data_IF_481632842023
#
_entry.id   IF_481632842023
#
_cell.length_a   1.000
_cell.length_b   1.000
_cell.length_c   1.000
_cell.angle_alpha   90.00
_cell.angle_beta   90.00
_cell.angle_gamma   90.00
#
_symmetry.space_group_name_H-M   'P 1'
#
loop_
_entity.id
_entity.type
_entity.pdbx_description
1 polymer ?
#
# COMPACT_ATOMS: atom_id res chain seq x y z
N UNK A 1 2.38 -45.00 50.38
CA UNK A 1 1.63 -44.99 49.89
C UNK A 1 1.08 -43.40 49.51
N UNK A 2 0.84 -43.07 48.12
CA UNK A 2 0.35 -41.65 47.93
C UNK A 2 1.80 -40.88 47.31
N UNK A 3 2.25 -40.93 46.57
CA UNK A 3 3.00 -39.64 45.40
C UNK A 3 3.38 -40.14 44.32
N UNK A 4 2.05 -40.06 43.82
CA UNK A 4 1.98 -40.57 42.04
C UNK A 4 0.53 -39.78 41.61
N UNK A 5 0.59 -37.99 41.80
CA UNK A 5 -0.43 -37.44 40.76
C UNK A 5 -0.31 -35.70 40.80
N UNK A 6 1.31 -35.33 40.74
CA UNK A 6 1.93 -33.65 40.60
C UNK A 6 2.82 -33.60 39.62
N UNK A 7 3.06 -34.33 39.04
CA UNK A 7 3.92 -33.88 37.72
C UNK A 7 3.45 -33.89 36.55
N UNK A 8 1.89 -34.41 35.95
CA UNK A 8 1.32 -34.23 35.02
C UNK A 8 0.49 -32.69 34.59
N UNK A 9 0.23 -32.56 35.91
CA UNK A 9 -0.08 -30.70 35.12
C UNK A 9 0.89 -29.99 34.93
N UNK A 10 2.04 -30.18 35.17
CA UNK A 10 2.49 -28.38 34.41
C UNK A 10 3.48 -28.59 33.38
N UNK A 11 3.13 -30.00 32.40
CA UNK A 11 3.89 -29.83 31.32
C UNK A 11 2.51 -29.61 30.07
N UNK A 12 1.14 -29.58 30.59
CA UNK A 12 0.20 -28.92 29.96
C UNK A 12 0.11 -27.58 29.72
N UNK A 13 0.14 -27.22 30.78
CA UNK A 13 -0.07 -25.52 31.08
C UNK A 13 1.22 -24.28 29.99
N UNK A 14 2.49 -25.54 29.63
CA UNK A 14 3.60 -24.74 29.03
C UNK A 14 3.06 -24.68 27.82
N UNK A 15 2.45 -25.44 27.02
CA UNK A 15 2.33 -26.06 25.76
C UNK A 15 1.26 -25.24 25.28
N UNK A 16 0.28 -25.15 26.21
CA UNK A 16 -0.93 -23.79 25.51
C UNK A 16 -0.56 -22.17 25.80
N UNK A 17 0.67 -21.99 26.81
CA UNK A 17 1.02 -20.74 26.73
C UNK A 17 2.21 -20.72 25.28
N UNK A 18 2.73 -21.30 24.34
CA UNK A 18 3.60 -21.60 23.43
C UNK A 18 2.72 -21.52 22.02
N UNK A 19 1.00 -22.07 22.23
CA UNK A 19 0.36 -21.84 20.99
C UNK A 19 -0.48 -20.27 20.77
N UNK A 20 -0.49 -19.28 22.02
CA UNK A 20 -0.98 -18.37 21.36
C UNK A 20 -0.14 -17.33 20.86
N UNK A 21 1.03 -17.71 20.49
CA UNK A 21 1.86 -16.80 19.65
C UNK A 21 2.50 -17.55 18.27
N UNK A 22 1.41 -17.67 17.63
CA UNK A 22 1.08 -17.52 16.13
C UNK A 22 1.39 -15.90 16.07
N UNK A 23 2.38 -15.33 15.44
CA UNK A 23 2.65 -14.14 14.66
C UNK A 23 1.07 -13.87 13.61
N UNK A 24 0.28 -12.71 14.49
CA UNK A 24 -0.48 -12.48 13.52
C UNK A 24 -0.09 -11.68 12.56
N UNK A 25 0.16 -12.60 11.32
CA UNK A 25 0.37 -11.90 10.00
C UNK A 25 -0.39 -10.42 9.95
N UNK A 26 0.67 -9.49 10.09
CA UNK A 26 -0.07 -7.99 9.87
C UNK A 26 -0.44 -7.97 8.28
N UNK A 27 -1.29 -7.63 8.13
CA UNK A 27 -2.24 -7.81 6.81
C UNK A 27 -2.26 -6.47 5.89
N UNK A 28 -1.18 -5.92 6.23
CA UNK A 28 -1.10 -4.17 6.15
C UNK A 28 -0.15 -4.56 5.13
N UNK A 29 -0.70 -3.46 4.09
CA UNK A 29 -0.85 -3.05 2.45
C UNK A 29 -0.20 -1.76 2.03
N UNK A 30 0.34 -1.38 1.40
CA UNK A 30 0.53 0.49 1.08
C UNK A 30 0.99 0.13 -0.67
N UNK A 31 1.03 1.32 -1.16
CA UNK A 31 1.72 1.71 -2.48
C UNK A 31 3.52 1.61 -1.98
N UNK A 32 4.07 1.05 -2.16
CA UNK A 32 5.76 0.95 -2.36
C UNK A 32 6.25 1.65 -3.52
N UNK A 33 5.41 1.53 -4.42
CA UNK A 33 6.01 2.67 -5.93
C UNK A 33 4.82 2.56 -6.47
N UNK A 34 4.46 4.09 -7.16
CA UNK A 34 3.68 4.43 -7.65
C UNK A 34 3.77 4.64 -9.52
N UNK A 35 5.35 4.39 -9.44
CA UNK A 35 5.80 4.25 -11.01
C UNK A 35 6.91 2.96 -11.33
N UNK A 36 6.38 2.06 -11.23
CA UNK A 36 7.23 0.80 -11.27
C UNK A 36 7.92 0.52 -12.92
N UNK A 37 8.81 0.87 -13.36
CA UNK A 37 9.68 0.17 -14.57
C UNK A 37 10.12 -1.31 -14.26
N UNK A 38 9.50 -1.80 -15.49
CA UNK A 38 10.25 -3.26 -15.80
C UNK A 38 11.96 -2.73 -16.90
N UNK A 39 12.75 -3.79 -15.90
CA UNK A 39 13.70 -3.84 -17.04
C UNK A 39 13.18 -4.54 -18.58
N UNK A 40 13.91 -4.17 -19.62
CA UNK A 40 13.28 -4.34 -20.99
C UNK A 40 13.04 -6.05 -21.03
N UNK A 41 12.27 -6.51 -21.83
CA UNK A 41 12.28 -7.86 -21.98
C UNK A 41 11.58 -9.40 -21.13
N UNK A 42 10.43 -9.61 -20.96
CA UNK A 42 10.39 -10.47 -19.86
C UNK A 42 9.22 -10.56 -18.98
N UNK A 43 8.42 -11.75 -18.90
CA UNK A 43 7.09 -11.64 -17.84
C UNK A 43 6.98 -11.05 -17.03
N UNK A 44 5.78 -10.02 -16.48
CA UNK A 44 5.94 -8.88 -15.28
C UNK A 44 6.64 -9.74 -14.14
N UNK A 45 7.67 -8.88 -13.39
CA UNK A 45 8.30 -9.11 -12.46
C UNK A 45 8.65 -8.27 -11.45
N UNK A 46 7.01 -7.95 -10.23
CA UNK A 46 7.71 -6.88 -9.65
C UNK A 46 8.64 -6.68 -8.32
N UNK A 47 9.64 -7.87 -8.44
CA UNK A 47 10.86 -7.83 -7.74
C UNK A 47 11.83 -6.70 -7.86
N UNK A 48 12.55 -6.49 -7.59
CA UNK A 48 13.88 -5.72 -7.90
C UNK A 48 14.63 -5.77 -8.53
N UNK A 49 14.40 -7.35 -8.90
CA UNK A 49 15.53 -7.95 -9.74
C UNK A 49 14.21 -7.62 -11.06
N UNK A 50 13.25 -7.75 -11.63
CA UNK A 50 12.50 -7.22 -12.40
C UNK A 50 12.35 -6.10 -12.52
N UNK A 51 12.70 -4.93 -12.31
CA UNK A 51 12.00 -3.59 -12.47
C UNK A 51 13.01 -2.80 -11.44
N UNK A 52 12.40 -1.44 -11.64
CA UNK A 52 12.87 -0.44 -10.38
C UNK A 52 11.84 0.45 -10.52
N UNK A 53 11.47 1.21 -9.05
CA UNK A 53 10.37 2.17 -8.78
C UNK A 53 11.32 3.56 -9.37
N UNK A 54 10.32 4.61 -10.25
CA UNK A 54 10.54 5.85 -10.87
C UNK A 54 9.80 6.79 -10.04
N UNK A 55 8.42 6.62 -9.25
CA UNK A 55 7.85 7.07 -8.75
C UNK A 55 7.29 6.49 -7.52
N UNK A 56 7.05 7.76 -6.27
CA UNK A 56 6.61 6.97 -4.78
C UNK A 56 5.56 7.47 -4.88
N UNK A 57 4.68 7.46 -3.26
CA UNK A 57 3.99 8.47 -2.44
C UNK A 57 4.60 9.39 -2.07
N UNK A 58 4.00 10.21 -1.34
CA UNK A 58 3.97 11.23 -0.46
C UNK A 58 5.23 10.85 0.55
N UNK A 59 6.37 11.48 0.86
CA UNK A 59 7.52 11.22 1.45
C UNK A 59 7.44 9.95 1.58
N UNK A 60 7.92 9.21 0.99
CA UNK A 60 7.77 7.49 1.44
C UNK A 60 9.22 7.55 1.21
N UNK A 61 9.77 6.78 2.80
CA UNK A 61 11.12 6.95 3.46
C UNK A 61 11.74 5.76 2.31
N UNK A 62 13.04 6.15 2.09
CA UNK A 62 13.84 5.37 1.20
C UNK A 62 14.73 4.22 1.85
N UNK A 63 15.39 3.50 1.42
CA UNK A 63 16.55 2.61 1.96
C UNK A 63 15.59 1.88 2.76
N UNK A 64 14.52 1.62 2.68
CA UNK A 64 13.95 0.28 3.58
C UNK A 64 13.47 -0.81 2.75
N UNK A 65 13.27 -2.06 3.96
CA UNK A 65 13.22 -3.62 2.79
C UNK A 65 11.71 -3.55 2.22
N UNK A 66 11.51 -4.09 1.31
CA UNK A 66 10.30 -4.04 0.31
C UNK A 66 9.90 -4.79 1.28
N UNK A 67 8.21 -4.57 1.84
CA UNK A 67 7.21 -4.72 2.35
C UNK A 67 7.40 -4.85 3.87
N UNK A 68 8.22 -3.97 4.39
CA UNK A 68 8.78 -3.76 6.15
C UNK A 68 8.48 -2.60 6.68
N UNK A 69 7.00 -1.70 5.87
CA UNK A 69 6.90 -0.45 6.65
C UNK A 69 5.35 -0.78 6.83
N UNK A 70 4.94 -2.30 6.89
CA UNK A 70 4.16 -2.65 8.51
C UNK A 70 4.65 -2.37 10.23
N UNK A 71 5.68 -3.02 10.18
CA UNK A 71 6.10 -2.75 11.58
C UNK A 71 7.28 -2.05 11.62
N UNK A 72 7.91 -1.48 10.46
CA UNK A 72 8.92 -0.33 10.56
C UNK A 72 8.80 1.49 10.55
N UNK A 73 9.52 2.24 11.19
CA UNK A 73 8.94 3.71 10.40
C UNK A 73 10.04 4.32 10.26
N UNK A 74 8.94 5.27 9.27
CA UNK A 74 7.63 5.81 9.40
C UNK A 74 6.77 4.29 8.30
N UNK A 75 5.77 4.12 9.28
CA UNK A 75 5.03 3.05 8.74
C UNK A 75 3.96 3.75 7.42
N UNK A 76 3.99 2.84 6.90
CA UNK A 76 3.06 3.30 5.30
C UNK A 76 1.89 2.37 5.20
N UNK A 77 1.28 1.82 6.31
CA UNK A 77 -0.22 1.28 6.05
C UNK A 77 -1.40 2.06 6.80
N UNK A 78 -1.59 3.31 5.89
CA UNK A 78 -2.72 3.73 6.69
C UNK A 78 -4.10 3.15 6.11
N UNK A 79 -4.61 3.04 7.31
CA UNK A 79 -6.00 2.56 7.65
C UNK A 79 -7.07 3.33 7.44
N UNK A 80 -7.96 3.40 6.70
CA UNK A 80 -9.10 4.63 6.79
C UNK A 80 -10.03 3.95 8.05
N UNK A 81 -10.70 4.99 8.42
CA UNK A 81 -12.12 4.80 9.95
C UNK A 81 -12.81 3.92 9.19
N UNK A 82 -13.18 2.87 9.78
CA UNK A 82 -14.51 1.80 9.33
C UNK A 82 -15.63 2.21 9.12
N UNK A 83 -15.97 2.94 9.68
CA UNK A 83 -17.44 3.16 10.13
C UNK A 83 -18.28 4.48 9.02
N UNK A 84 -17.96 5.02 8.19
CA UNK A 84 -17.65 5.26 7.25
C UNK A 84 -16.70 5.89 5.85
N UNK A 85 -16.24 4.58 5.31
CA UNK A 85 -15.26 4.72 4.34
C UNK A 85 -14.49 6.22 3.38
N UNK A 86 -15.77 6.44 2.53
CA UNK A 86 -16.37 7.13 2.02
C UNK A 86 -16.09 8.81 2.34
N UNK A 87 -16.01 9.12 3.80
CA UNK A 87 -15.75 10.42 4.65
C UNK A 87 -14.79 10.22 5.32
N UNK A 88 -13.88 9.07 5.31
CA UNK A 88 -12.53 9.19 5.94
C UNK A 88 -11.70 9.72 4.99
N UNK A 89 -10.50 10.36 5.76
CA UNK A 89 -9.61 11.15 5.17
C UNK A 89 -8.86 10.05 4.09
N UNK A 90 -8.69 10.93 2.63
CA UNK A 90 -7.95 10.03 1.84
C UNK A 90 -6.15 9.72 1.86
N UNK A 91 -5.76 10.68 2.67
CA UNK A 91 -4.66 11.18 2.19
C UNK A 91 -3.84 11.45 4.25
N UNK A 92 -3.24 10.13 5.08
CA UNK A 92 -2.95 9.92 6.33
C UNK A 92 -2.57 11.75 6.47
N UNK A 93 -2.60 11.96 7.47
CA UNK A 93 -2.13 13.33 8.18
C UNK A 93 -1.39 12.75 9.30
N UNK A 94 -1.54 11.66 9.73
CA UNK A 94 -0.61 10.86 10.23
C UNK A 94 -1.01 10.83 11.83
N UNK A 95 -2.57 11.44 12.03
CA UNK A 95 -3.14 11.86 13.59
C UNK A 95 -4.39 10.81 13.31
N UNK A 96 -5.07 10.11 12.06
CA UNK A 96 -6.40 9.99 11.95
C UNK A 96 -6.12 8.84 11.35
N UNK A 97 -7.18 8.22 11.47
CA UNK A 97 -6.90 6.68 10.92
C UNK A 97 -7.87 5.72 11.76
N UNK A 98 -8.04 4.36 11.19
CA UNK A 98 -8.19 3.18 12.14
C UNK A 98 -6.56 3.06 13.05
N UNK A 99 -6.25 3.35 11.81
CA UNK A 99 -4.54 3.46 11.75
C UNK A 99 -4.31 4.37 11.17
N UNK A 100 -3.28 5.20 12.11
CA UNK A 100 -2.48 6.39 12.06
C UNK A 100 -1.49 5.96 10.54
N UNK A 101 -0.95 6.60 9.18
CA UNK A 101 -0.35 5.82 8.67
C UNK A 101 0.80 6.55 8.97
N UNK A 102 1.87 7.05 8.07
CA UNK A 102 2.94 8.05 8.39
C UNK A 102 2.00 9.45 7.32
N UNK A 103 2.82 10.68 7.27
CA UNK A 103 1.65 12.21 6.98
C UNK A 103 2.29 12.09 5.31
N UNK A 104 1.06 11.97 4.63
CA UNK A 104 0.94 11.82 2.97
C UNK A 104 -0.22 13.10 2.64
N UNK A 105 -0.39 14.05 3.48
CA UNK A 105 -0.86 15.50 2.98
C UNK A 105 0.14 16.36 1.93
N UNK A 106 -0.82 16.63 1.15
CA UNK A 106 0.12 17.51 -0.03
C UNK A 106 0.74 18.76 0.74
N UNK A 107 2.33 18.91 0.42
CA UNK A 107 3.29 19.80 0.83
C UNK A 107 2.89 21.08 -0.30
N UNK A 108 3.58 22.13 0.52
CA UNK A 108 3.98 23.46 -0.39
C UNK A 108 4.80 23.98 -0.65
N UNK A 109 5.95 24.05 -1.50
CA UNK A 109 5.00 23.26 -2.84
C UNK A 109 5.46 22.19 -3.06
N UNK A 110 4.79 21.27 -3.76
CA UNK A 110 4.47 19.88 -3.57
C UNK A 110 5.98 19.06 -3.78
N UNK A 111 6.94 19.90 -4.44
CA UNK A 111 8.05 19.03 -4.45
C UNK A 111 8.77 18.87 -2.91
N UNK A 112 8.29 19.45 -1.83
CA UNK A 112 9.30 19.36 -0.37
C UNK A 112 8.51 17.85 -0.01
N UNK A 113 7.52 17.12 -0.43
CA UNK A 113 7.48 15.94 -0.01
C UNK A 113 8.05 14.59 -0.82
N UNK A 114 8.75 15.46 -1.70
CA UNK A 114 9.79 14.34 -2.69
C UNK A 114 10.97 15.07 -2.67
N UNK A 115 11.99 13.86 -2.65
CA UNK A 115 13.34 13.98 -3.30
C UNK A 115 14.37 14.21 -1.38
N UNK A 116 15.64 14.19 -1.45
CA UNK A 116 16.51 14.27 -0.25
C UNK A 116 16.14 12.88 0.27
N UNK A 117 15.68 12.62 1.50
CA UNK A 117 15.15 11.49 2.20
C UNK A 117 14.23 10.56 1.79
N UNK A 118 13.27 11.04 1.07
CA UNK A 118 12.30 10.71 0.27
C UNK A 118 12.32 10.11 -1.01
N UNK A 119 11.82 9.45 -1.58
CA UNK A 119 11.26 8.97 -2.75
C UNK A 119 11.11 10.29 -3.53
N UNK A 120 11.47 10.36 -5.25
CA UNK A 120 11.14 11.28 -6.16
C UNK A 120 9.60 11.17 -6.71
N UNK A 121 8.88 12.11 -6.74
CA UNK A 121 7.48 12.40 -7.93
C UNK A 121 7.21 11.98 -8.55
N UNK A 122 5.98 11.13 -9.38
CA UNK A 122 6.09 10.39 -10.89
C UNK A 122 5.99 11.29 -11.40
N UNK A 123 6.31 11.52 -12.57
CA UNK A 123 6.51 12.15 -14.06
C UNK A 123 6.27 11.32 -15.01
N UNK A 124 4.75 11.49 -15.70
CA UNK A 124 4.51 10.90 -17.13
C UNK A 124 3.68 12.00 -17.64
N UNK A 125 2.99 11.31 -19.01
CA UNK A 125 2.44 12.13 -19.97
C UNK A 125 1.00 11.41 -19.85
N UNK A 126 -0.12 11.90 -20.65
CA UNK A 126 -1.40 11.04 -21.20
C UNK A 126 -1.09 9.90 -21.98
N UNK A 127 -1.69 9.34 -22.01
CA UNK A 127 -1.57 7.74 -22.44
C UNK A 127 -0.38 6.67 -22.18
N UNK A 128 0.28 7.38 -21.37
CA UNK A 128 1.42 6.45 -20.25
C UNK A 128 0.75 5.14 -19.88
N UNK A 129 1.46 4.43 -19.72
CA UNK A 129 1.75 3.28 -18.46
C UNK A 129 1.90 3.11 -17.34
N UNK A 130 1.23 3.88 -16.50
CA UNK A 130 2.06 3.49 -14.69
C UNK A 130 1.83 2.48 -14.42
N UNK A 131 2.39 1.79 -13.64
CA UNK A 131 2.69 0.65 -12.98
C UNK A 131 2.84 0.69 -11.23
N UNK A 132 2.20 0.33 -10.60
CA UNK A 132 2.01 0.41 -9.78
C UNK A 132 2.24 -0.78 -8.25
N UNK A 133 3.28 -0.90 -7.39
CA UNK A 133 3.89 -2.27 -6.82
C UNK A 133 3.09 -1.92 -5.58
N UNK A 134 3.01 -3.12 -4.95
CA UNK A 134 2.84 -3.28 -3.03
C UNK A 134 3.10 -4.48 -2.94
N UNK A 135 3.19 -4.70 -1.51
CA UNK A 135 3.55 -6.16 -0.56
C UNK A 135 2.30 -6.45 -0.66
N UNK A 136 2.34 -7.89 -1.51
CA UNK A 136 1.00 -8.82 -1.15
C UNK A 136 0.28 -9.20 0.44
N UNK A 137 1.44 -9.56 0.96
CA UNK A 137 1.05 -9.87 2.34
C UNK A 137 0.28 -11.38 2.26
N UNK A 138 0.23 -11.86 3.26
CA UNK A 138 -0.78 -13.17 3.26
C UNK A 138 -2.08 -12.86 2.60
N UNK A 139 -2.61 -11.93 1.87
CA UNK A 139 -3.76 -11.42 1.26
C UNK A 139 -3.87 -11.80 -0.24
N UNK A 140 -2.35 -12.54 -0.94
CA UNK A 140 -2.04 -12.38 -2.23
C UNK A 140 -1.97 -14.47 -1.96
N UNK A 141 -2.16 -15.40 -0.95
CA UNK A 141 -2.61 -16.34 -1.22
C UNK A 141 -2.99 -17.24 -1.91
N UNK A 142 -2.88 -18.73 -2.91
CA UNK A 142 -3.50 -19.28 -3.57
C UNK A 142 -5.23 -19.53 -3.14
N UNK A 143 -6.38 -19.21 -3.20
CA UNK A 143 -6.97 -19.32 -2.98
C UNK A 143 -7.81 -18.17 -2.36
N UNK A 144 -7.69 -17.47 -1.81
CA UNK A 144 -7.85 -16.04 -1.67
C UNK A 144 -8.98 -15.40 -2.69
N UNK A 145 -9.85 -15.02 -2.50
CA UNK A 145 -10.96 -13.98 -3.02
C UNK A 145 -10.37 -12.76 -3.16
N UNK A 146 -9.57 -12.60 -3.92
CA UNK A 146 -9.10 -10.90 -3.85
C UNK A 146 -9.49 -10.11 -4.64
N UNK A 147 -9.35 -9.08 -3.56
CA UNK A 147 -10.17 -7.65 -3.24
C UNK A 147 -9.01 -7.19 -4.74
N UNK A 148 -10.22 -5.95 -5.15
CA UNK A 148 -9.58 -4.93 -6.07
C UNK A 148 -8.14 -3.83 -5.49
N UNK A 149 -7.42 -3.34 -6.23
CA UNK A 149 -7.10 -1.90 -6.14
C UNK A 149 -7.74 -1.20 -6.60
N UNK A 150 -8.07 -0.33 -6.06
CA UNK A 150 -8.54 1.50 -6.90
C UNK A 150 -7.53 2.39 -7.22
N UNK A 151 -7.13 2.55 -8.16
CA UNK A 151 -6.74 3.92 -8.81
C UNK A 151 -7.60 5.06 -8.60
N UNK A 152 -7.42 5.84 -7.77
CA UNK A 152 -7.87 7.75 -7.99
C UNK A 152 -7.50 8.46 -8.27
N UNK A 153 -8.06 9.24 -9.16
CA UNK A 153 -6.83 10.59 -9.67
C UNK A 153 -7.95 11.41 -9.43
N UNK A 154 -7.58 12.41 -8.85
CA UNK A 154 -7.77 14.27 -8.53
C UNK A 154 -8.34 14.35 -10.40
N UNK A 155 -9.12 15.60 -10.33
CA UNK A 155 -9.78 16.23 -11.45
C UNK A 155 -8.95 16.85 -11.71
N UNK A 156 -8.90 17.89 -9.99
CA UNK A 156 -8.56 19.56 -10.27
C UNK A 156 -6.65 18.98 -10.41
N UNK A 157 -6.28 19.91 -11.24
CA UNK A 157 -4.68 19.80 -11.50
C UNK A 157 -4.45 21.27 -10.42
N UNK A 158 -3.15 21.10 -9.48
CA UNK A 158 -2.61 21.65 -8.71
C UNK A 158 -2.96 21.96 -7.54
N UNK A 159 -4.47 21.29 -7.11
CA UNK A 159 -5.02 21.45 -5.84
C UNK A 159 -4.96 21.26 -4.71
N UNK A 160 -5.48 21.46 -3.85
CA UNK A 160 -5.22 20.72 -2.47
C UNK A 160 -5.52 19.27 -2.49
N UNK A 161 -5.75 18.48 -1.74
CA UNK A 161 -5.95 17.15 -1.36
C UNK A 161 -7.68 17.43 -0.97
N UNK A 162 -8.51 16.81 -2.15
CA UNK A 162 -9.96 16.49 -2.34
C UNK A 162 -10.15 15.88 -1.42
N UNK A 163 -11.45 15.52 -1.13
CA UNK A 163 -12.00 14.46 0.27
C UNK A 163 -12.27 13.13 -0.71
N UNK A 164 -12.66 11.70 0.31
CA UNK A 164 -12.43 10.73 -0.32
C UNK A 164 -13.30 10.49 -1.14
N UNK A 165 -14.60 10.65 -0.97
CA UNK A 165 -15.81 10.97 -1.62
C UNK A 165 -15.67 11.50 -3.01
N UNK A 166 -15.10 12.50 -3.24
CA UNK A 166 -14.76 13.05 -4.67
C UNK A 166 -13.74 12.40 -5.13
N UNK A 167 -12.87 11.41 -4.51
CA UNK A 167 -11.95 11.01 -5.32
C UNK A 167 -12.05 9.29 -5.79
N UNK A 168 -13.59 9.29 -5.18
CA UNK A 168 -14.39 7.59 -5.46
C UNK A 168 -14.76 7.94 -6.67
N UNK A 169 -15.56 9.34 -6.76
CA UNK A 169 -15.69 9.50 -7.85
C UNK A 169 -15.22 9.54 -9.56
N UNK A 170 -13.68 9.57 -9.38
CA UNK A 170 -12.97 9.42 -10.02
C UNK A 170 -11.46 8.09 -10.24
N UNK A 171 -12.51 7.78 -9.87
CA UNK A 171 -11.57 6.13 -9.93
C UNK A 171 -11.23 5.73 -11.47
N UNK A 172 -10.17 5.12 -11.72
CA UNK A 172 -9.64 5.63 -13.35
C UNK A 172 -9.09 3.98 -13.32
N UNK A 173 -8.98 2.89 -12.80
CA UNK A 173 -8.25 1.92 -12.99
C UNK A 173 -9.13 0.80 -11.93
N UNK A 174 -8.96 -0.27 -12.03
CA UNK A 174 -9.09 -1.53 -10.65
C UNK A 174 -8.06 -2.23 -11.43
N UNK A 175 -7.15 -2.36 -10.24
CA UNK A 175 -5.96 -3.83 -10.77
C UNK A 175 -6.33 -4.78 -9.50
N UNK A 176 -5.72 -6.24 -9.83
CA UNK A 176 -6.04 -7.59 -9.31
C UNK A 176 -5.00 -7.31 -7.89
N UNK A 177 -5.00 -6.91 -6.69
CA UNK A 177 -4.60 -7.02 -5.60
C UNK A 177 -3.08 -8.00 -5.83
N UNK A 178 -3.96 -9.38 -5.85
CA UNK A 178 -3.61 -10.63 -6.05
C UNK A 178 -2.41 -11.35 -7.35
N UNK A 179 -1.98 -9.73 -8.22
CA UNK A 179 -1.12 -10.11 -9.38
C UNK A 179 0.17 -9.97 -8.73
N UNK A 180 0.62 -11.05 -8.16
CA UNK A 180 2.11 -11.16 -7.68
C UNK A 180 2.88 -12.19 -8.17
N UNK A 181 3.92 -11.71 -8.12
CA UNK A 181 5.29 -12.73 -8.36
C UNK A 181 5.04 -14.30 -7.73
N UNK A 182 5.09 -15.28 -8.61
CA UNK A 182 5.56 -16.41 -7.61
C UNK A 182 6.30 -16.58 -6.47
N UNK A 183 6.42 -17.20 -5.53
CA UNK A 183 7.33 -17.80 -4.60
C UNK A 183 6.34 -17.82 -3.10
N UNK A 184 7.71 -18.50 -1.90
CA UNK A 184 6.91 -18.86 -0.79
C UNK A 184 6.49 -18.11 0.44
N UNK A 185 7.31 -16.87 0.29
CA UNK A 185 7.24 -15.35 1.31
C UNK A 185 5.80 -14.81 0.74
N UNK A 186 5.01 -15.07 1.53
CA UNK A 186 3.30 -14.58 1.32
C UNK A 186 3.87 -13.09 1.83
N UNK A 187 4.27 -12.60 3.44
CA UNK A 187 4.24 -11.21 3.67
C UNK A 187 4.86 -10.21 2.85
N UNK A 188 6.32 -11.15 1.80
CA UNK A 188 6.92 -9.81 1.17
C UNK A 188 6.47 -10.40 0.31
N UNK A 189 5.81 -10.68 -0.33
CA UNK A 189 5.27 -11.38 -2.20
C UNK A 189 5.24 -9.46 -2.97
N UNK A 190 6.18 -9.54 -4.01
CA UNK A 190 5.72 -8.60 -4.88
C UNK A 190 4.62 -8.41 -5.57
N UNK A 191 3.88 -7.51 -5.36
CA UNK A 191 2.17 -7.35 -6.27
C UNK A 191 2.21 -6.13 -7.15
N UNK A 192 1.67 -6.28 -8.21
CA UNK A 192 1.02 -4.76 -8.84
C UNK A 192 0.13 -4.99 -10.28
N UNK A 193 0.08 -3.88 -10.68
CA UNK A 193 -0.66 -3.64 -11.75
C UNK A 193 -0.41 -2.46 -12.11
N UNK A 194 -0.92 -2.31 -13.61
CA UNK A 194 -0.88 -1.08 -14.64
C UNK A 194 -1.89 -0.72 -15.02
N UNK A 195 -1.97 0.73 -15.45
CA UNK A 195 -3.25 1.20 -15.91
C UNK A 195 -2.48 2.78 -16.59
N UNK A 196 -3.42 2.77 -17.72
CA UNK A 196 -3.14 4.23 -18.57
C UNK A 196 -3.61 5.22 -18.03
N UNK A 197 -2.51 6.29 -18.24
CA UNK A 197 -2.85 7.88 -17.84
C UNK A 197 -3.90 8.08 -18.37
N UNK A 198 -5.21 8.75 -17.75
CA UNK A 198 -6.51 9.45 -18.49
C UNK A 198 -5.74 11.12 -19.39
N UNK A 199 -6.50 10.88 -20.05
CA UNK A 199 -6.86 12.47 -20.65
C UNK A 199 -7.05 13.27 -19.77
N UNK A 200 -5.94 14.43 -19.37
CA UNK A 200 -5.77 15.08 -18.46
C UNK A 200 -5.00 16.41 -19.15
N UNK A 201 -5.32 17.48 -18.72
CA UNK A 201 -4.32 18.89 -18.73
C UNK A 201 -3.05 18.73 -17.97
N UNK A 202 -2.17 19.87 -18.17
CA UNK A 202 -0.57 19.43 -17.80
C UNK A 202 -0.71 20.35 -16.55
N UNK A 203 -0.18 19.22 -15.60
CA UNK A 203 -0.37 19.65 -14.48
C UNK A 203 0.18 18.32 -13.32
N UNK A 204 -0.31 18.78 -12.05
CA UNK A 204 0.11 17.84 -10.89
C UNK A 204 -1.56 17.87 -10.23
N UNK A 205 -1.49 16.09 -10.35
CA UNK A 205 -3.03 15.87 -9.59
C UNK A 205 -2.79 14.61 -8.47
N UNK A 206 -3.74 14.53 -7.17
CA UNK A 206 -3.52 13.97 -6.64
C UNK A 206 -3.75 12.14 -7.27
N UNK A 207 -2.91 11.52 -6.72
CA UNK A 207 -3.36 10.09 -6.84
C UNK A 207 -3.51 9.01 -5.91
N UNK A 208 -4.44 8.28 -5.35
CA UNK A 208 -4.39 7.22 -4.45
C UNK A 208 -4.58 6.27 -5.26
N UNK A 209 -3.53 5.04 -4.34
CA UNK A 209 -3.63 3.82 -4.40
C UNK A 209 -4.64 3.51 -3.29
N UNK A 210 -5.90 2.61 -3.46
CA UNK A 210 -6.77 2.62 -2.46
C UNK A 210 -6.99 0.92 -2.21
N UNK A 211 -7.21 -0.09 -1.45
CA UNK A 211 -7.87 -1.62 -0.98
C UNK A 211 -8.62 -1.62 0.12
N UNK A 212 -8.64 -2.84 -0.37
CA UNK A 212 -10.20 -3.14 0.73
C UNK A 212 -9.67 -4.73 1.16
N UNK A 213 -9.17 -4.71 2.56
CA UNK A 213 -8.57 -5.97 3.16
C UNK A 213 -10.24 -6.82 3.49
N UNK A 214 -10.80 -6.14 4.17
CA UNK A 214 -12.03 -6.90 4.49
C UNK A 214 -12.83 -5.49 4.74
N UNK A 215 -14.32 -6.31 4.70
CA UNK A 215 -15.52 -5.47 4.38
C UNK A 215 -15.34 -4.14 5.24
N UNK A 216 -15.39 -2.55 4.44
CA UNK A 216 -15.42 -1.43 4.97
C UNK A 216 -13.74 -1.16 5.80
N UNK A 217 -12.69 -1.95 5.39
CA UNK A 217 -11.25 -1.92 5.96
C UNK A 217 -10.25 -1.56 4.67
N UNK A 218 -10.56 -0.07 4.86
CA UNK A 218 -9.67 0.28 3.65
C UNK A 218 -8.30 1.05 4.04
N UNK A 219 -6.95 0.28 3.09
CA UNK A 219 -6.12 0.95 3.20
C UNK A 219 -5.28 1.71 1.97
N UNK A 220 -4.68 2.94 2.38
CA UNK A 220 -4.34 4.28 1.52
C UNK A 220 -3.03 4.22 1.05
N UNK A 221 -2.74 4.94 -0.12
CA UNK A 221 -1.37 5.42 -0.27
C UNK A 221 -1.54 6.99 -1.17
N UNK A 222 -1.02 8.24 -0.82
CA UNK A 222 -1.48 9.01 -1.36
C UNK A 222 0.35 9.72 -1.96
N UNK A 223 -0.33 9.88 -3.46
CA UNK A 223 1.02 10.34 -4.27
C UNK A 223 0.59 11.83 -5.22
N UNK A 224 1.31 12.59 -5.48
CA UNK A 224 0.96 13.42 -6.38
C UNK A 224 1.74 13.05 -8.20
N UNK A 225 1.19 12.88 -8.93
CA UNK A 225 1.87 12.48 -10.28
C UNK A 225 1.64 14.09 -11.20
N UNK A 226 3.13 14.35 -11.87
CA UNK A 226 2.93 15.67 -12.22
C UNK A 226 2.55 14.89 -13.94
N UNK A 227 1.44 15.69 -14.49
CA UNK A 227 1.37 14.85 -16.31
C UNK A 227 1.93 16.29 -16.81
N UNK A 228 3.03 16.08 -17.87
CA UNK A 228 3.52 16.93 -19.03
C UNK A 228 2.48 17.37 -20.19
#
# INVERSE_FOLDING_TARGET
MVLKSSFTILVVATLAVFSSYTPQAEAHSWADCIDWKFKKSGKQDWSDKGGKCTGYARRYPLNKAFGSLDSAWPNRHYQQVHKNPSSALACSNRKAGAEPGSDETRANPPSKAYGGKYGKMTVTSVGDTLCVRWPGKNHAAKGQKSSKVQINLSKSKNAKDISQKELLKNTIAQLNFSNCNSGKNEDRRPCGGCFKVPVRAKGIYLLQWRWMLNKDEWYTSCADIQIK
#
